data_IF_666675665864
#
_entry.id   IF_666675665864
#
_cell.length_a   1.000
_cell.length_b   1.000
_cell.length_c   1.000
_cell.angle_alpha   90.00
_cell.angle_beta   90.00
_cell.angle_gamma   90.00
#
_symmetry.space_group_name_H-M   'P 1'
#
loop_
_entity.id
_entity.type
_entity.pdbx_description
1 polymer ?
#
# COMPACT_ATOMS: atom_id res chain seq x y z
N UNK A 1 32.43 -2.03 -13.49
CA UNK A 1 33.37 -1.56 -12.28
C UNK A 1 33.76 -3.22 -12.03
N UNK A 2 34.67 -3.79 -11.84
CA UNK A 2 34.28 -5.33 -11.60
C UNK A 2 34.74 -5.04 -10.63
N UNK A 3 33.58 -6.09 -9.36
CA UNK A 3 33.97 -6.81 -8.28
C UNK A 3 34.94 -7.47 -7.71
N UNK A 4 35.52 -6.45 -6.76
CA UNK A 4 36.55 -7.01 -6.14
C UNK A 4 36.17 -8.64 -4.58
N UNK A 5 36.68 -9.56 -5.50
CA UNK A 5 36.26 -10.80 -4.48
C UNK A 5 36.87 -10.63 -2.93
N UNK A 6 36.29 -11.14 -2.10
CA UNK A 6 36.68 -11.41 -0.52
C UNK A 6 38.14 -11.07 -0.40
N UNK A 7 38.53 -12.42 -0.95
CA UNK A 7 40.46 -12.67 -1.26
C UNK A 7 41.54 -12.06 -2.23
N UNK A 8 40.85 -11.64 -2.68
CA UNK A 8 41.46 -10.94 -3.51
C UNK A 8 42.99 -9.79 -3.26
N UNK A 9 43.55 -9.88 -3.52
CA UNK A 9 44.21 -8.24 -3.10
C UNK A 9 43.66 -7.18 -2.81
N UNK A 10 44.16 -6.14 -1.67
CA UNK A 10 43.35 -4.81 -1.43
C UNK A 10 43.97 -4.25 -2.41
N UNK A 11 42.98 -3.04 -2.99
CA UNK A 11 43.41 -2.42 -4.04
C UNK A 11 43.87 -1.21 -3.51
N UNK A 12 43.98 -0.81 -1.58
CA UNK A 12 44.59 0.26 -1.47
C UNK A 12 46.21 -0.06 -1.34
N UNK A 13 47.01 -0.90 -1.59
CA UNK A 13 47.86 -1.74 -2.09
C UNK A 13 48.74 -1.81 -0.55
N UNK A 14 47.83 -2.48 0.26
CA UNK A 14 48.57 -2.68 1.57
C UNK A 14 48.95 -4.40 1.36
N UNK A 15 48.88 -4.88 0.74
CA UNK A 15 49.42 -6.48 0.42
C UNK A 15 48.80 -7.57 0.86
N UNK A 16 47.29 -7.10 1.79
CA UNK A 16 46.53 -7.60 2.34
C UNK A 16 45.30 -8.43 1.70
N UNK A 17 44.62 -9.60 1.87
CA UNK A 17 43.55 -9.59 1.54
C UNK A 17 42.33 -8.76 1.57
N UNK A 18 41.36 -7.93 0.95
CA UNK A 18 40.30 -6.88 0.99
C UNK A 18 39.44 -7.71 1.93
N UNK A 19 39.41 -8.33 2.62
CA UNK A 19 38.07 -9.32 3.97
C UNK A 19 38.96 -8.04 5.19
N UNK A 20 40.09 -8.48 5.00
CA UNK A 20 41.23 -8.36 6.29
C UNK A 20 41.42 -6.32 6.19
N UNK A 21 41.05 -6.00 4.83
CA UNK A 21 42.08 -4.79 5.17
C UNK A 21 40.39 -3.15 4.72
N UNK A 22 40.12 -3.23 3.72
CA UNK A 22 39.40 -2.11 2.96
C UNK A 22 38.00 -2.81 3.84
N UNK A 23 37.36 -4.23 2.79
CA UNK A 23 35.89 -4.58 3.40
C UNK A 23 35.57 -4.08 4.22
N UNK A 24 35.88 -4.03 5.72
CA UNK A 24 34.94 -3.80 7.14
C UNK A 24 34.83 -2.15 6.73
N UNK A 25 35.49 -1.28 6.18
CA UNK A 25 35.63 0.04 6.28
C UNK A 25 34.56 0.29 4.85
N UNK A 26 34.49 -0.54 3.96
CA UNK A 26 33.19 -0.33 3.24
C UNK A 26 31.75 -0.73 3.12
N UNK A 27 32.15 -1.82 3.86
CA UNK A 27 30.85 -2.36 4.44
C UNK A 27 29.73 -1.09 5.72
N UNK A 28 30.82 -0.46 6.01
CA UNK A 28 30.05 0.65 6.87
C UNK A 28 30.02 1.72 6.34
N UNK A 29 30.82 2.10 5.61
CA UNK A 29 30.44 3.04 4.26
C UNK A 29 29.30 2.92 3.52
N UNK A 30 28.75 1.91 3.08
CA UNK A 30 27.51 1.16 2.14
C UNK A 30 26.29 1.60 3.40
N UNK A 31 26.78 1.13 4.65
CA UNK A 31 25.91 0.82 5.54
C UNK A 31 25.54 2.45 6.06
N UNK A 32 26.41 3.14 6.09
CA UNK A 32 25.63 4.75 6.38
C UNK A 32 25.32 5.23 5.12
N UNK A 33 25.70 5.23 4.44
CA UNK A 33 25.21 5.56 3.12
C UNK A 33 24.06 5.29 2.59
N UNK A 34 23.67 4.11 3.38
CA UNK A 34 21.94 3.31 2.97
C UNK A 34 20.69 4.17 4.18
N UNK A 35 21.46 4.08 5.13
CA UNK A 35 20.98 5.02 6.26
C UNK A 35 20.67 6.40 6.33
N UNK A 36 21.37 7.34 5.28
CA UNK A 36 21.48 8.55 4.86
C UNK A 36 20.34 8.71 4.01
N UNK A 37 20.47 7.70 2.84
CA UNK A 37 19.57 7.57 2.02
C UNK A 37 18.32 7.58 2.47
N UNK A 38 17.77 6.26 3.61
CA UNK A 38 16.75 6.58 4.20
C UNK A 38 16.21 7.72 4.89
N UNK A 39 17.07 8.19 5.70
CA UNK A 39 16.49 9.47 6.07
C UNK A 39 16.03 10.55 4.99
N UNK A 40 16.86 10.78 4.22
CA UNK A 40 16.74 11.65 3.52
C UNK A 40 15.28 11.85 2.77
N UNK A 41 14.26 10.48 2.12
CA UNK A 41 13.63 10.00 1.90
C UNK A 41 11.98 10.53 3.20
N UNK A 42 12.71 10.25 3.88
CA UNK A 42 11.56 10.44 5.08
C UNK A 42 11.76 11.63 5.23
N UNK A 43 13.02 12.45 5.54
CA UNK A 43 12.71 13.87 5.39
C UNK A 43 11.96 14.57 4.15
N UNK A 44 11.93 13.95 3.11
CA UNK A 44 11.42 14.56 2.08
C UNK A 44 9.68 14.23 2.18
N UNK A 45 9.72 13.00 2.12
CA UNK A 45 8.10 12.46 2.54
C UNK A 45 7.58 13.54 3.79
N UNK A 46 8.43 14.10 4.40
CA UNK A 46 7.72 15.07 5.71
C UNK A 46 8.13 16.09 5.15
N UNK A 47 8.36 16.80 4.33
CA UNK A 47 8.06 17.92 3.31
C UNK A 47 7.31 17.91 2.66
N UNK A 48 6.60 16.71 1.55
CA UNK A 48 5.55 16.97 1.09
C UNK A 48 4.40 16.80 2.16
N UNK A 49 4.11 16.37 2.93
CA UNK A 49 3.09 16.38 3.87
C UNK A 49 3.26 17.56 4.24
N UNK A 50 3.79 18.44 4.22
CA UNK A 50 3.21 20.05 4.94
C UNK A 50 2.83 21.24 3.19
N UNK A 51 2.81 20.35 2.38
CA UNK A 51 2.31 21.11 1.03
C UNK A 51 0.86 21.25 0.39
N UNK A 52 0.21 20.48 1.33
CA UNK A 52 -1.14 20.82 1.13
C UNK A 52 -2.12 21.17 1.91
N UNK A 53 -1.69 22.62 2.30
CA UNK A 53 -2.68 23.93 2.86
C UNK A 53 -3.19 24.34 1.34
N UNK A 54 -3.87 23.65 0.95
CA UNK A 54 -5.04 24.84 0.42
C UNK A 54 -6.21 24.63 0.93
N UNK A 55 -6.36 26.55 1.75
CA UNK A 55 -7.23 26.99 1.96
C UNK A 55 -8.81 27.03 1.28
N UNK A 56 -9.25 25.81 2.32
CA UNK A 56 -10.71 25.41 2.55
C UNK A 56 -11.37 26.42 3.85
N UNK A 57 -11.98 27.28 3.72
CA UNK A 57 -12.39 28.07 4.84
C UNK A 57 -13.39 27.36 5.12
N UNK A 58 -13.23 26.52 6.58
CA UNK A 58 -14.00 25.90 7.19
C UNK A 58 -14.76 26.36 8.15
N UNK A 59 -16.12 26.56 8.39
CA UNK A 59 -17.24 27.06 9.53
C UNK A 59 -16.60 26.07 10.53
N UNK A 60 -15.90 26.48 11.99
CA UNK A 60 -15.36 26.21 12.50
C UNK A 60 -16.39 25.08 13.65
N UNK A 61 -17.30 25.19 13.51
CA UNK A 61 -18.35 24.17 14.56
C UNK A 61 -18.81 22.74 13.63
N UNK A 62 -19.04 22.37 12.59
CA UNK A 62 -19.45 21.32 11.97
C UNK A 62 -18.36 20.16 11.06
N UNK A 63 -17.22 20.95 11.05
CA UNK A 63 -16.45 20.31 9.70
C UNK A 63 -15.28 19.28 10.56
N UNK A 64 -14.83 20.02 11.89
CA UNK A 64 -13.75 19.24 12.72
C UNK A 64 -13.86 17.34 13.00
N UNK A 65 -15.02 16.73 13.20
CA UNK A 65 -15.31 15.22 13.29
C UNK A 65 -15.73 14.59 11.82
N UNK A 66 -15.84 15.21 10.97
CA UNK A 66 -15.97 14.49 9.94
C UNK A 66 -14.75 14.24 9.31
N UNK A 67 -14.21 15.32 8.67
CA UNK A 67 -12.62 15.01 8.28
C UNK A 67 -11.89 14.26 8.88
N UNK A 68 -11.85 13.70 10.40
CA UNK A 68 -10.87 12.99 11.26
C UNK A 68 -10.88 11.46 10.11
N UNK A 69 -12.76 11.07 10.88
CA UNK A 69 -12.94 10.05 10.37
C UNK A 69 -12.75 9.45 8.56
N UNK A 70 -12.69 10.19 7.98
CA UNK A 70 -12.83 10.55 6.09
C UNK A 70 -11.18 9.96 6.21
N UNK A 71 -10.47 10.89 6.81
CA UNK A 71 -8.96 11.17 6.83
C UNK A 71 -8.35 9.84 7.39
N UNK A 72 -9.05 9.52 8.17
CA UNK A 72 -8.71 8.14 8.65
C UNK A 72 -9.09 6.64 7.64
N UNK A 73 -9.98 6.76 7.45
CA UNK A 73 -10.34 5.80 6.54
C UNK A 73 -9.63 5.85 5.38
N UNK A 74 -9.36 6.71 4.76
CA UNK A 74 -8.13 7.02 3.31
C UNK A 74 -7.67 6.48 3.38
N UNK A 75 -6.45 6.90 5.18
CA UNK A 75 -5.01 6.42 5.20
C UNK A 75 -5.35 5.09 5.39
N UNK A 76 -6.34 4.17 6.06
CA UNK A 76 -6.49 2.63 6.32
C UNK A 76 -6.15 1.60 5.71
N UNK A 77 -7.16 2.47 4.52
CA UNK A 77 -7.56 1.81 3.45
C UNK A 77 -6.05 1.97 2.25
N UNK A 78 -5.53 2.72 2.20
CA UNK A 78 -4.33 3.38 1.37
C UNK A 78 -3.29 2.24 2.03
N UNK A 79 -2.95 2.21 2.91
CA UNK A 79 -2.42 1.32 3.66
C UNK A 79 -2.39 -0.27 3.28
N UNK A 80 -3.53 -0.89 2.91
CA UNK A 80 -3.84 -2.37 2.47
C UNK A 80 -3.33 -1.96 0.89
N UNK A 81 -3.32 -1.11 0.04
CA UNK A 81 -2.68 -0.99 -1.08
C UNK A 81 -0.98 -1.29 -1.46
N UNK A 82 -0.40 -0.38 -0.05
CA UNK A 82 0.86 -0.50 -0.51
C UNK A 82 1.41 -1.85 0.42
N UNK A 83 0.47 -2.69 1.60
CA UNK A 83 0.86 -3.92 1.95
C UNK A 83 0.70 -4.83 0.63
N UNK A 84 -0.28 -4.70 -0.08
CA UNK A 84 -0.35 -5.76 -1.51
C UNK A 84 0.61 -5.70 -2.29
N UNK A 85 1.39 -4.18 -2.83
CA UNK A 85 2.04 -4.07 -3.91
C UNK A 85 3.77 -4.48 -2.83
N UNK A 86 3.60 -4.53 -1.72
CA UNK A 86 4.99 -5.17 -0.85
C UNK A 86 4.85 -6.66 -0.82
N UNK A 87 3.78 -7.53 -1.24
CA UNK A 87 3.54 -8.74 -1.26
C UNK A 87 3.28 -9.34 0.23
N UNK A 88 2.85 -8.23 1.07
CA UNK A 88 2.84 -8.68 2.48
C UNK A 88 1.17 -9.37 2.74
N UNK A 89 0.98 -9.94 2.00
CA UNK A 89 -0.60 -10.68 1.33
C UNK A 89 -1.38 -10.83 2.82
N UNK A 90 -0.86 -11.28 3.64
CA UNK A 90 -1.30 -11.80 4.95
C UNK A 90 -1.46 -10.39 5.99
N UNK A 91 -0.54 -9.55 6.32
CA UNK A 91 -0.65 -8.36 6.69
C UNK A 91 -1.70 -7.66 5.82
N UNK A 92 -2.33 -7.48 4.55
CA UNK A 92 -2.93 -6.55 3.35
C UNK A 92 -4.34 -6.88 4.10
N UNK A 93 -4.67 -8.54 3.82
CA UNK A 93 -6.02 -9.20 4.59
C UNK A 93 -5.89 -8.70 5.97
N UNK A 94 -5.33 -8.73 7.20
CA UNK A 94 -5.79 -8.08 8.17
C UNK A 94 -6.34 -7.22 8.53
N UNK A 95 -5.42 -5.99 7.49
CA UNK A 95 -5.62 -4.73 7.27
C UNK A 95 -7.19 -4.33 6.94
N UNK A 96 -7.54 -4.85 5.93
CA UNK A 96 -8.56 -5.23 4.86
C UNK A 96 -9.42 -5.42 6.08
N UNK A 97 -9.41 -6.76 7.13
CA UNK A 97 -10.99 -6.89 7.76
C UNK A 97 -10.52 -5.68 8.36
N UNK A 98 -10.01 -5.16 9.29
CA UNK A 98 -9.73 -3.95 10.43
C UNK A 98 -10.98 -3.09 9.37
N UNK A 99 -10.33 -2.60 8.29
CA UNK A 99 -11.40 -1.93 7.75
C UNK A 99 -12.73 -2.08 7.82
N UNK A 100 -13.40 -3.66 6.93
CA UNK A 100 -14.67 -4.05 7.76
C UNK A 100 -15.25 -3.66 9.30
N UNK A 101 -14.45 -3.82 10.09
CA UNK A 101 -14.71 -4.02 11.11
C UNK A 101 -15.18 -2.33 11.97
N UNK A 102 -14.53 -1.15 11.35
CA UNK A 102 -13.90 -0.34 11.62
C UNK A 102 -15.20 1.00 10.95
N UNK A 103 -15.47 0.41 9.61
CA UNK A 103 -16.53 1.22 8.99
C UNK A 103 -16.91 0.00 7.44
N UNK A 104 -18.08 -0.66 8.78
CA UNK A 104 -19.21 -1.91 8.44
C UNK A 104 -20.25 -1.60 7.02
N UNK A 105 -20.22 -0.03 7.11
CA UNK A 105 -21.42 0.98 6.34
C UNK A 105 -20.35 1.14 4.85
N UNK A 106 -19.37 1.49 4.66
CA UNK A 106 -17.75 1.53 3.48
C UNK A 106 -17.52 0.42 2.28
N UNK A 107 -17.66 0.72 1.40
CA UNK A 107 -17.44 -0.73 0.49
C UNK A 107 -15.77 -0.73 0.43
N UNK A 108 -15.14 0.34 1.10
CA UNK A 108 -13.48 0.23 0.88
C UNK A 108 -12.82 -1.49 1.52
N UNK A 109 -13.54 -2.09 2.63
CA UNK A 109 -12.82 -2.95 2.92
C UNK A 109 -13.24 -4.31 2.32
N UNK A 110 -14.17 -4.36 1.61
CA UNK A 110 -14.77 -5.30 0.45
C UNK A 110 -13.73 -5.39 -0.37
N UNK A 111 -13.28 -4.14 -1.04
CA UNK A 111 -12.77 -3.46 -2.23
C UNK A 111 -11.66 -4.26 -2.10
N UNK A 112 -10.52 -3.58 -0.90
CA UNK A 112 -8.93 -3.92 -0.44
C UNK A 112 -9.09 -5.63 -0.04
N UNK A 113 -10.24 -6.58 0.08
CA UNK A 113 -10.16 -7.77 0.66
C UNK A 113 -10.41 -8.17 -0.71
N UNK A 114 -11.03 -7.73 -2.36
CA UNK A 114 -10.81 -8.30 -3.23
C UNK A 114 -9.41 -8.41 -3.95
N UNK A 115 -8.62 -7.20 -3.66
CA UNK A 115 -7.40 -6.71 -4.66
C UNK A 115 -6.20 -7.76 -3.81
N UNK A 116 -6.65 -7.89 -2.58
CA UNK A 116 -5.73 -9.43 -1.80
C UNK A 116 -5.81 -10.72 -2.39
N UNK A 117 -7.12 -11.16 -2.48
CA UNK A 117 -7.52 -11.99 -3.17
C UNK A 117 -7.06 -12.09 -4.32
N UNK A 118 -7.08 -10.86 -5.58
CA UNK A 118 -6.67 -10.82 -6.76
C UNK A 118 -4.70 -11.58 -6.65
N UNK A 119 -4.57 -10.51 -6.20
CA UNK A 119 -2.60 -10.93 -5.84
C UNK A 119 -2.71 -11.72 -5.29
N UNK A 120 -3.52 -13.03 -4.40
CA UNK A 120 -2.91 -14.11 -3.76
C UNK A 120 -3.52 -15.32 -5.32
N UNK A 121 -4.04 -14.82 -6.32
CA UNK A 121 -4.57 -15.80 -7.26
C UNK A 121 -5.68 -16.40 -7.08
N UNK A 122 -6.70 -16.16 -5.72
CA UNK A 122 -7.95 -16.72 -5.58
C UNK A 122 -9.01 -16.13 -5.98
N UNK A 123 -9.15 -16.00 -7.34
CA UNK A 123 -10.33 -15.16 -8.34
C UNK A 123 -11.85 -15.61 -7.94
N UNK A 124 -12.14 -16.97 -7.52
CA UNK A 124 -13.40 -16.70 -6.87
C UNK A 124 -13.84 -16.01 -5.35
N UNK A 125 -12.68 -16.06 -4.56
CA UNK A 125 -12.95 -14.98 -3.43
C UNK A 125 -12.74 -13.57 -3.71
N UNK A 126 -12.01 -13.33 -4.33
CA UNK A 126 -12.04 -11.42 -5.17
C UNK A 126 -13.56 -11.35 -5.74
N UNK A 127 -13.85 -12.10 -6.64
CA UNK A 127 -15.40 -12.01 -6.92
C UNK A 127 -16.11 -12.29 -6.37
N UNK A 128 -16.22 -12.95 -5.26
CA UNK A 128 -18.01 -13.07 -3.72
C UNK A 128 -17.32 -11.31 -3.44
N UNK A 129 -15.88 -11.00 -3.23
CA UNK A 129 -15.71 -9.67 -2.08
C UNK A 129 -16.22 -8.68 -3.04
N UNK A 130 -15.65 -8.33 -4.36
CA UNK A 130 -16.64 -7.52 -5.31
C UNK A 130 -18.29 -7.63 -5.45
N UNK A 131 -18.98 -8.91 -5.46
CA UNK A 131 -20.04 -9.25 -5.20
C UNK A 131 -20.75 -8.05 -4.24
N UNK A 132 -20.32 -8.15 -2.72
CA UNK A 132 -20.27 -7.20 -1.73
C UNK A 132 -20.39 -6.08 -2.06
N UNK A 133 -19.08 -5.32 -2.74
CA UNK A 133 -19.22 -3.73 -3.06
C UNK A 133 -20.18 -3.14 -3.81
N UNK A 134 -20.68 -4.36 -5.07
CA UNK A 134 -22.02 -3.91 -5.62
C UNK A 134 -23.49 -4.07 -4.64
N UNK A 135 -23.17 -5.36 -4.00
CA UNK A 135 -24.51 -5.23 -3.06
C UNK A 135 -24.38 -3.95 -2.47
N UNK A 136 -23.61 -3.76 -1.25
CA UNK A 136 -23.69 -2.67 -0.52
C UNK A 136 -23.91 -0.88 -1.33
N UNK A 137 -23.20 -0.59 -2.41
CA UNK A 137 -23.48 0.29 -2.86
C UNK A 137 -24.77 0.50 -3.82
N UNK A 138 -25.51 -0.67 -4.13
CA UNK A 138 -26.52 -0.58 -4.45
C UNK A 138 -27.94 -0.54 -2.91
N UNK A 139 -27.45 -0.77 -2.05
CA UNK A 139 -28.27 -0.11 -1.17
C UNK A 139 -28.39 1.00 -0.36
N UNK A 140 -27.43 2.03 -0.80
CA UNK A 140 -26.95 3.47 -0.70
C UNK A 140 -26.82 4.38 -1.66
N UNK A 141 -27.80 4.03 -2.90
CA UNK A 141 -28.05 4.68 -4.27
C UNK A 141 -27.64 6.17 -3.99
N UNK A 142 -27.77 6.88 -2.88
CA UNK A 142 -27.82 8.01 -2.77
C UNK A 142 -26.37 8.86 -2.20
N UNK A 143 -25.31 7.34 -2.27
CA UNK A 143 -23.98 7.88 -1.94
C UNK A 143 -22.86 7.56 -3.10
N UNK A 144 -23.74 7.29 -3.61
CA UNK A 144 -23.25 6.66 -4.97
C UNK A 144 -23.22 7.00 -6.19
N UNK A 145 -22.30 7.18 -7.25
CA UNK A 145 -22.51 7.85 -8.94
C UNK A 145 -23.38 6.50 -9.57
N UNK A 146 -24.35 6.25 -10.07
CA UNK A 146 -24.93 5.68 -10.74
C UNK A 146 -23.99 4.56 -11.88
N UNK A 147 -22.56 5.09 -11.82
CA UNK A 147 -22.08 3.76 -12.84
C UNK A 147 -20.89 3.52 -12.02
N UNK A 148 -20.85 3.72 -10.53
CA UNK A 148 -19.80 3.50 -9.26
C UNK A 148 -19.23 2.06 -9.97
N UNK A 149 -20.90 0.85 -9.62
CA UNK A 149 -20.92 -0.55 -9.94
C UNK A 149 -20.29 -1.09 -11.14
N UNK A 150 -19.62 -0.39 -12.56
CA UNK A 150 -19.89 -0.99 -13.53
C UNK A 150 -18.63 -1.68 -13.61
N UNK A 151 -17.59 -1.03 -12.57
CA UNK A 151 -15.86 -1.31 -12.41
C UNK A 151 -16.02 -2.91 -11.79
N UNK A 152 -17.03 -3.27 -11.03
CA UNK A 152 -16.67 -4.08 -10.20
C UNK A 152 -17.34 -5.38 -10.83
N UNK A 153 -18.63 -4.86 -11.71
CA UNK A 153 -19.09 -6.04 -12.38
C UNK A 153 -18.16 -6.69 -13.72
N UNK A 154 -17.83 -5.72 -14.15
CA UNK A 154 -16.41 -6.24 -15.34
C UNK A 154 -15.54 -7.14 -14.08
N UNK A 155 -14.82 -6.79 -13.05
CA UNK A 155 -13.99 -7.65 -12.37
C UNK A 155 -14.58 -8.73 -12.17
N UNK A 156 -15.86 -8.73 -11.39
CA UNK A 156 -16.66 -9.96 -11.44
C UNK A 156 -16.93 -10.45 -12.41
N UNK A 157 -16.91 -10.37 -13.99
CA UNK A 157 -17.01 -11.30 -14.82
C UNK A 157 -15.99 -12.10 -15.48
N UNK A 158 -15.16 -11.31 -15.59
CA UNK A 158 -13.49 -11.30 -15.86
C UNK A 158 -13.13 -12.77 -14.50
N UNK A 159 -13.23 -12.50 -13.15
CA UNK A 159 -12.42 -13.41 -11.94
C UNK A 159 -13.40 -14.85 -11.93
N UNK A 160 -14.62 -14.62 -11.91
CA UNK A 160 -15.85 -15.81 -12.12
C UNK A 160 -17.15 -15.59 -12.87
N UNK A 161 -16.53 -15.52 -14.36
CA UNK A 161 -17.83 -15.76 -15.44
C UNK A 161 -18.79 -16.82 -15.02
N UNK A 162 -19.88 -16.55 -15.71
CA UNK A 162 -20.99 -17.29 -15.66
C UNK A 162 -20.91 -18.94 -16.18
N UNK A 163 -20.95 -19.93 -15.59
CA UNK A 163 -20.77 -21.20 -16.27
C UNK A 163 -21.42 -21.11 -17.66
N UNK A 164 -20.87 -21.33 -18.74
CA UNK A 164 -21.79 -21.34 -19.79
C UNK A 164 -22.56 -22.78 -19.98
N UNK A 165 -24.12 -22.44 -19.39
CA UNK A 165 -24.86 -23.85 -19.61
C UNK A 165 -24.99 -24.27 -21.63
#
# INVERSE_FOLDING_TARGET
MTKIGRNDPCPCGSGQKYKRCCLPKDEEAASAALKAAAEARAAEAARHAHDHDHGHQHCEHCGALMDDVTDKLTRDSNAVIDLVHEGKLDEAEQAARALLEHYPEVHDGYDRLGMVYEARGDKKAAADCYRKVIELVRAHPDQYEPTFTVTFEQMVEELDPPSAV
#
